data_IF_887182680257
#
_entry.id   IF_887182680257
#
_cell.length_a   1.000
_cell.length_b   1.000
_cell.length_c   1.000
_cell.angle_alpha   90.00
_cell.angle_beta   90.00
_cell.angle_gamma   90.00
#
_symmetry.space_group_name_H-M   'P 1'
#
loop_
_entity.id
_entity.type
_entity.pdbx_description
1 polymer ?
#
# COMPACT_ATOMS: atom_id res chain seq x y z
N UNK A 1 5.85 8.55 -13.99
CA UNK A 1 6.31 8.29 -12.51
C UNK A 1 6.79 6.60 -12.86
N UNK A 2 7.21 5.90 -12.27
CA UNK A 2 6.94 4.65 -12.13
C UNK A 2 6.61 3.69 -10.94
N UNK A 3 5.63 2.72 -11.31
CA UNK A 3 5.15 2.15 -9.94
C UNK A 3 6.10 2.43 -8.51
N UNK A 4 7.02 1.95 -8.74
CA UNK A 4 7.90 2.04 -7.47
C UNK A 4 8.29 3.16 -6.68
N UNK A 5 7.68 4.24 -7.32
CA UNK A 5 7.86 5.67 -6.84
C UNK A 5 6.40 5.79 -6.23
N UNK A 6 5.49 5.60 -7.09
CA UNK A 6 4.22 5.54 -6.84
C UNK A 6 3.62 5.20 -5.59
N UNK A 7 4.19 3.99 -5.54
CA UNK A 7 4.55 2.95 -4.16
C UNK A 7 5.00 3.70 -3.52
N UNK A 8 6.31 3.85 -3.57
CA UNK A 8 6.63 5.04 -2.15
C UNK A 8 6.11 6.35 -0.94
N UNK A 9 5.67 7.09 -2.78
CA UNK A 9 4.53 8.08 -2.05
C UNK A 9 3.75 7.47 -1.15
N UNK A 10 3.21 6.50 -1.54
CA UNK A 10 1.71 6.31 -0.69
C UNK A 10 2.19 5.17 0.40
N UNK A 11 3.25 5.00 0.85
CA UNK A 11 4.03 3.91 1.93
C UNK A 11 3.53 4.18 3.25
N UNK A 12 2.92 5.52 3.50
CA UNK A 12 2.61 6.09 5.32
C UNK A 12 1.12 5.47 5.07
N UNK A 13 0.15 5.32 4.35
CA UNK A 13 -1.03 5.06 4.27
C UNK A 13 -1.40 3.56 5.04
N UNK A 14 -0.34 2.73 5.49
CA UNK A 14 -1.09 1.16 5.77
C UNK A 14 -1.95 1.28 6.98
N UNK A 15 -3.08 0.45 6.63
CA UNK A 15 -4.19 0.33 7.94
C UNK A 15 -3.27 -0.98 8.33
N UNK A 16 -3.31 -0.88 10.00
CA UNK A 16 -3.17 -1.97 10.64
C UNK A 16 -4.52 -2.04 11.74
N UNK A 17 -4.50 -3.10 12.41
CA UNK A 17 -5.61 -3.67 13.65
C UNK A 17 -4.68 -4.39 14.36
N UNK A 18 -5.38 -4.22 15.84
CA UNK A 18 -5.11 -4.98 16.86
C UNK A 18 -5.59 -6.36 16.65
N UNK A 19 -5.34 -7.34 16.77
CA UNK A 19 -5.67 -8.84 16.76
C UNK A 19 -5.11 -9.77 17.71
N UNK A 20 -5.79 -10.24 18.51
CA UNK A 20 -5.09 -11.27 19.56
C UNK A 20 -3.94 -10.59 20.43
N UNK A 21 -3.68 -9.56 20.73
CA UNK A 21 -3.01 -8.98 21.28
C UNK A 21 -1.38 -8.20 20.04
N UNK A 22 -1.47 -8.37 18.97
CA UNK A 22 -0.86 -8.45 18.25
C UNK A 22 -1.24 -7.57 17.16
N UNK A 23 -0.12 -6.52 16.11
CA UNK A 23 -0.11 -6.14 15.08
C UNK A 23 -0.53 -6.43 13.85
N UNK A 24 -1.80 -6.52 13.16
CA UNK A 24 -1.76 -7.14 11.70
C UNK A 24 -1.74 -6.10 10.77
N UNK A 25 -0.75 -5.97 9.64
CA UNK A 25 -1.22 -5.15 8.82
C UNK A 25 -2.57 -5.87 7.84
N UNK A 26 -3.60 -4.95 7.29
CA UNK A 26 -4.45 -5.13 6.82
C UNK A 26 -4.36 -4.85 5.30
N UNK A 27 -3.61 -3.87 4.73
CA UNK A 27 -3.09 -3.41 3.53
C UNK A 27 -3.54 -2.06 3.52
N UNK A 28 -2.92 -1.25 2.48
CA UNK A 28 -3.26 0.49 2.00
C UNK A 28 -4.46 0.60 2.31
N UNK A 29 -4.68 1.64 2.63
CA UNK A 29 -5.36 2.98 2.38
C UNK A 29 -5.97 3.13 1.45
N UNK A 30 -6.42 2.84 0.26
CA UNK A 30 -7.10 3.07 -1.29
C UNK A 30 -7.37 4.49 -1.24
N UNK A 31 -8.01 4.87 -0.19
CA UNK A 31 -8.24 6.63 -0.17
C UNK A 31 -7.27 7.66 -0.11
N UNK A 32 -6.69 7.00 0.96
CA UNK A 32 -4.79 8.34 0.86
C UNK A 32 -4.10 7.73 0.02
N UNK A 33 -4.09 6.48 -0.58
CA UNK A 33 -3.52 6.06 -1.87
C UNK A 33 -3.73 7.03 -3.04
N UNK A 34 -5.00 7.55 -3.30
CA UNK A 34 -5.33 7.90 -4.08
C UNK A 34 -5.02 9.63 -4.15
N UNK A 35 -5.52 9.80 -2.86
CA UNK A 35 -4.95 11.30 -2.08
C UNK A 35 -3.94 11.86 -2.57
N UNK A 36 -2.99 10.74 -2.28
CA UNK A 36 -1.28 11.09 -2.28
C UNK A 36 -0.89 10.79 -3.67
N UNK A 37 -1.53 10.14 -4.78
CA UNK A 37 -1.25 10.09 -6.12
C UNK A 37 -1.80 11.47 -6.79
N UNK A 38 -2.76 11.38 -6.45
CA UNK A 38 -3.16 12.95 -7.41
C UNK A 38 -2.65 14.41 -6.67
N UNK A 39 -2.34 14.41 -5.72
CA UNK A 39 -1.14 15.62 -4.79
C UNK A 39 -0.10 15.40 -5.12
N UNK A 40 0.54 14.23 -6.09
CA UNK A 40 1.83 14.28 -6.48
C UNK A 40 1.35 14.59 -8.13
N UNK A 41 0.15 14.84 -8.78
CA UNK A 41 0.21 15.54 -9.87
C UNK A 41 0.37 13.76 -11.07
N UNK A 42 0.48 12.47 -10.07
CA UNK A 42 0.61 11.48 -11.01
C UNK A 42 -0.61 10.80 -11.53
N UNK A 43 -0.99 10.80 -12.90
CA UNK A 43 -2.16 9.99 -13.93
C UNK A 43 -2.46 9.01 -13.08
N UNK A 44 -3.64 8.33 -12.41
CA UNK A 44 -3.95 7.06 -11.87
C UNK A 44 -4.56 6.25 -13.21
N UNK A 45 -3.95 5.20 -13.50
CA UNK A 45 -4.60 4.64 -14.74
C UNK A 45 -4.53 3.36 -14.13
N UNK A 46 -6.18 2.08 -14.61
CA UNK A 46 -6.14 1.17 -14.32
C UNK A 46 -4.42 -0.05 -14.17
N UNK A 47 -3.83 0.30 -15.04
CA UNK A 47 -2.37 -0.49 -15.06
C UNK A 47 -1.80 -0.35 -14.17
N UNK A 48 -1.65 0.76 -13.80
CA UNK A 48 -0.84 1.53 -12.27
C UNK A 48 -1.14 1.22 -11.13
N UNK A 49 -2.79 0.88 -11.11
CA UNK A 49 -3.58 0.70 -9.73
C UNK A 49 -2.99 -0.56 -9.69
N UNK A 50 -3.42 -1.60 -10.12
CA UNK A 50 -3.17 -3.10 -10.43
C UNK A 50 -1.50 -3.43 -10.39
N UNK A 51 -0.92 -2.45 -10.76
CA UNK A 51 0.59 -2.56 -10.07
C UNK A 51 0.73 -2.52 -8.81
N UNK A 52 0.05 -1.55 -8.47
CA UNK A 52 0.36 -0.86 -6.83
C UNK A 52 -0.54 -2.32 -5.56
N UNK A 53 -1.47 -2.94 -6.03
CA UNK A 53 -2.38 -3.81 -5.34
C UNK A 53 -1.18 -5.38 -5.81
N UNK A 54 -0.33 -5.17 -6.78
CA UNK A 54 0.40 -6.86 -6.80
C UNK A 54 1.27 -6.55 -5.92
N UNK A 55 2.02 -4.83 -5.63
CA UNK A 55 3.21 -4.78 -4.79
C UNK A 55 2.40 -4.64 -2.80
N UNK A 56 1.24 -4.45 -2.58
CA UNK A 56 0.93 -4.43 -1.85
C UNK A 56 0.72 -6.07 -1.11
N UNK A 57 0.07 -6.69 -2.37
CA UNK A 57 0.07 -8.01 -1.82
C UNK A 57 1.49 -8.78 -1.34
N UNK A 58 2.02 -8.64 -2.26
CA UNK A 58 3.99 -9.11 -1.85
C UNK A 58 4.34 -8.61 -0.32
N UNK A 59 3.67 -7.19 -0.02
CA UNK A 59 4.43 -6.60 0.89
C UNK A 59 3.37 -7.12 2.49
N UNK A 60 2.20 -7.66 1.99
CA UNK A 60 1.35 -7.86 3.34
C UNK A 60 1.73 -9.30 3.63
N UNK A 61 2.03 -10.04 2.70
CA UNK A 61 2.45 -11.61 2.91
C UNK A 61 3.94 -11.41 3.44
N UNK A 62 5.12 -10.69 2.96
CA UNK A 62 5.90 -10.59 3.87
C UNK A 62 5.66 -9.95 5.35
N UNK A 63 4.93 -8.89 5.94
CA UNK A 63 4.96 -8.17 7.11
C UNK A 63 4.10 -9.63 7.78
N UNK A 64 3.16 -10.26 7.37
CA UNK A 64 2.76 -11.86 7.95
C UNK A 64 3.60 -12.77 7.90
N UNK A 65 4.31 -12.91 7.20
CA UNK A 65 5.90 -13.96 7.28
C UNK A 65 6.64 -13.33 8.85
N UNK A 66 6.79 -11.91 9.00
CA UNK A 66 7.35 -12.24 9.96
C UNK A 66 6.51 -12.06 11.07
N UNK A 67 6.72 -13.51 11.69
CA UNK A 67 7.04 -13.68 13.39
C UNK A 67 8.16 -13.22 14.11
N UNK A 68 6.89 -12.27 15.00
CA UNK A 68 8.11 -11.96 16.06
C UNK A 68 8.63 -13.16 16.91
#
# INVERSE_FOLDING_TARGET
MTPVCAFLVSTTQWRTAQLEGRIVCLGLDYAGVRAGLEGAGVEITPELWGDLQVMEAAAVAALRGRRG
#
